data_IF_802075549932
#
_entry.id   IF_802075549932
#
_cell.length_a   1.000
_cell.length_b   1.000
_cell.length_c   1.000
_cell.angle_alpha   90.00
_cell.angle_beta   90.00
_cell.angle_gamma   90.00
#
_symmetry.space_group_name_H-M   'P 1'
#
loop_
_entity.id
_entity.type
_entity.pdbx_description
1 polymer ?
#
# COMPACT_ATOMS: atom_id res chain seq x y z
N UNK A 1 13.55 19.38 -12.72
CA UNK A 1 13.70 18.53 -13.99
C UNK A 1 12.52 17.56 -12.92
N UNK A 2 11.22 17.56 -12.57
CA UNK A 2 10.43 16.55 -12.09
C UNK A 2 10.62 15.58 -12.83
N UNK A 3 11.12 14.19 -13.26
CA UNK A 3 11.30 12.93 -13.68
C UNK A 3 10.04 12.32 -13.57
N UNK A 4 8.84 11.91 -13.93
CA UNK A 4 7.98 11.21 -13.70
C UNK A 4 7.77 10.04 -13.42
N UNK A 5 9.16 9.43 -13.82
CA UNK A 5 9.42 8.41 -14.12
C UNK A 5 9.56 6.88 -13.13
N UNK A 6 9.22 5.63 -13.65
CA UNK A 6 9.07 4.71 -12.81
C UNK A 6 10.07 4.07 -13.18
N UNK A 7 10.60 3.20 -12.19
CA UNK A 7 11.94 2.14 -12.33
C UNK A 7 11.59 0.85 -12.10
N UNK A 8 11.87 -0.20 -12.69
CA UNK A 8 11.71 -1.43 -12.78
C UNK A 8 12.91 -1.95 -11.56
N UNK A 9 13.05 -2.55 -10.60
CA UNK A 9 14.25 -2.56 -9.75
C UNK A 9 13.95 -4.18 -9.17
N UNK A 10 15.18 -4.72 -9.27
CA UNK A 10 15.18 -6.07 -8.50
C UNK A 10 15.31 -6.50 -7.17
N UNK A 11 15.25 -6.49 -5.95
CA UNK A 11 15.23 -6.85 -4.56
C UNK A 11 16.26 -8.53 -3.94
N UNK A 12 16.05 -8.10 -2.83
CA UNK A 12 16.24 -9.53 -2.17
C UNK A 12 15.07 -10.25 -2.35
N UNK A 13 13.61 -10.21 -2.69
CA UNK A 13 12.06 -10.51 -2.41
C UNK A 13 12.34 -11.24 -3.89
N UNK A 14 12.03 -10.09 -4.73
CA UNK A 14 12.02 -10.37 -6.12
C UNK A 14 12.51 -8.68 -6.83
N UNK A 15 11.06 -8.60 -8.08
CA UNK A 15 10.89 -7.47 -8.68
C UNK A 15 9.90 -6.69 -8.53
N UNK A 16 9.93 -5.50 -8.23
CA UNK A 16 9.43 -4.06 -7.59
C UNK A 16 9.62 -2.93 -8.45
N UNK A 17 7.98 -2.30 -8.59
CA UNK A 17 8.35 -0.88 -9.52
C UNK A 17 8.78 -0.03 -8.19
N UNK A 18 9.09 0.75 -8.74
CA UNK A 18 9.62 1.86 -7.46
C UNK A 18 9.22 3.49 -8.25
N UNK A 19 9.43 4.79 -7.61
CA UNK A 19 9.57 5.88 -8.38
C UNK A 19 11.33 6.02 -8.49
N UNK A 20 11.19 6.97 -9.74
CA UNK A 20 12.82 7.00 -9.82
C UNK A 20 13.03 8.03 -8.96
N UNK A 21 12.36 8.80 -8.00
CA UNK A 21 12.45 10.22 -6.71
C UNK A 21 13.08 8.87 -5.42
N UNK A 22 12.77 7.77 -5.51
CA UNK A 22 13.24 7.04 -4.74
C UNK A 22 14.80 6.53 -4.85
N UNK A 23 14.74 6.46 -6.27
CA UNK A 23 16.10 5.58 -6.25
C UNK A 23 17.02 6.59 -6.40
N UNK A 24 18.81 6.08 -5.56
CA UNK A 24 19.88 6.70 -5.20
C UNK A 24 20.89 5.77 -6.10
N UNK A 25 21.33 6.74 -7.67
CA UNK A 25 22.17 5.85 -8.35
C UNK A 25 23.42 6.09 -7.47
N UNK A 26 23.78 6.66 -6.92
CA UNK A 26 25.43 6.47 -6.11
C UNK A 26 25.34 5.74 -5.39
N UNK A 27 24.23 5.06 -4.42
CA UNK A 27 24.13 3.96 -3.52
C UNK A 27 23.79 2.79 -4.81
N UNK A 28 22.99 2.81 -5.39
CA UNK A 28 22.59 1.73 -5.91
C UNK A 28 21.20 1.00 -4.65
N UNK A 29 20.71 2.09 -4.48
CA UNK A 29 19.85 1.50 -3.17
C UNK A 29 18.11 2.36 -3.17
N UNK A 30 16.97 2.57 -2.88
CA UNK A 30 15.83 3.25 -2.69
C UNK A 30 15.59 3.59 -1.34
N UNK A 31 14.72 4.67 -1.21
CA UNK A 31 14.36 4.64 -0.18
C UNK A 31 12.96 4.21 -0.02
N UNK A 32 12.30 3.33 0.96
CA UNK A 32 11.30 2.30 1.25
C UNK A 32 10.72 2.59 2.22
N UNK A 33 9.14 3.14 2.00
CA UNK A 33 8.46 2.53 3.01
C UNK A 33 8.12 1.16 3.79
N UNK A 34 8.84 0.79 4.58
CA UNK A 34 8.90 -0.49 5.20
C UNK A 34 7.58 -0.46 6.15
N UNK A 35 7.20 0.90 6.79
CA UNK A 35 6.57 0.82 8.20
C UNK A 35 4.93 0.77 7.32
N UNK A 36 4.74 0.25 5.70
CA UNK A 36 3.68 0.24 5.29
C UNK A 36 3.70 -1.58 5.12
N UNK A 37 2.80 -2.10 5.82
CA UNK A 37 2.17 -4.02 5.67
C UNK A 37 1.73 -4.32 5.02
N UNK A 38 1.04 -3.73 3.64
CA UNK A 38 0.38 -4.23 2.53
C UNK A 38 0.69 -3.73 1.18
N UNK A 39 1.16 -4.60 0.51
CA UNK A 39 1.18 -4.17 -1.06
C UNK A 39 0.42 -3.15 -1.47
N UNK A 40 -1.02 -2.97 -1.41
CA UNK A 40 -1.36 -1.89 -1.94
C UNK A 40 -1.37 -0.43 -1.25
N UNK A 41 -1.17 -0.69 -0.03
CA UNK A 41 -0.37 0.84 0.47
C UNK A 41 0.70 1.17 0.06
N UNK A 42 1.78 0.25 -0.25
CA UNK A 42 2.80 0.74 -0.73
C UNK A 42 2.42 1.11 -2.39
N UNK A 43 1.43 0.31 -3.24
CA UNK A 43 1.66 1.12 -4.63
C UNK A 43 0.85 1.78 -4.78
N UNK A 44 -0.15 2.28 -3.87
CA UNK A 44 -0.68 3.59 -3.72
C UNK A 44 0.18 4.87 -3.59
N UNK A 45 1.43 4.64 -2.06
CA UNK A 45 2.30 5.34 -2.22
C UNK A 45 2.96 5.87 -3.52
N UNK A 46 3.54 5.18 -4.29
CA UNK A 46 4.10 4.98 -5.71
C UNK A 46 3.41 5.63 -6.30
N UNK A 47 1.94 5.27 -6.61
CA UNK A 47 1.05 5.95 -7.54
C UNK A 47 0.82 7.58 -6.92
N UNK A 48 0.62 7.84 -6.14
CA UNK A 48 0.51 8.81 -5.09
C UNK A 48 1.77 9.78 -5.34
N UNK A 49 3.08 9.05 -5.21
CA UNK A 49 4.12 9.75 -4.96
C UNK A 49 4.49 10.40 -3.70
N UNK A 50 3.82 9.67 -2.66
CA UNK A 50 4.41 10.01 -1.15
C UNK A 50 5.62 10.12 -0.77
N UNK A 51 6.15 11.32 -0.22
CA UNK A 51 7.53 11.06 -0.03
C UNK A 51 7.44 11.34 1.63
N UNK A 52 8.57 10.36 2.40
CA UNK A 52 8.36 10.39 3.76
C UNK A 52 8.19 11.60 4.38
N UNK A 53 7.51 11.96 5.22
CA UNK A 53 7.04 13.21 5.88
C UNK A 53 7.98 12.82 7.35
N UNK A 54 8.37 14.08 7.91
CA UNK A 54 9.48 14.90 9.15
C UNK A 54 9.33 13.74 9.79
N UNK A 55 8.64 12.92 10.37
CA UNK A 55 8.88 12.23 11.04
C UNK A 55 8.47 10.50 11.27
N UNK A 56 8.67 9.95 9.79
CA UNK A 56 8.63 8.66 9.63
C UNK A 56 9.86 8.85 8.70
N UNK A 57 10.94 8.01 9.07
CA UNK A 57 11.98 7.65 8.20
C UNK A 57 11.63 6.41 7.40
N UNK A 58 11.93 6.28 5.92
CA UNK A 58 11.57 5.51 5.32
C UNK A 58 13.12 4.85 5.76
N UNK A 59 13.15 3.48 4.97
CA UNK A 59 14.55 2.33 5.08
C UNK A 59 15.07 2.37 3.96
N UNK A 60 16.33 2.41 3.78
CA UNK A 60 17.19 2.66 2.20
C UNK A 60 17.42 0.97 1.84
N UNK A 61 16.74 0.04 1.06
CA UNK A 61 17.65 -0.76 1.13
C UNK A 61 17.79 -0.98 -0.58
N UNK A 62 19.02 -2.12 -0.37
CA UNK A 62 19.54 -2.35 -1.68
C UNK A 62 18.75 -2.94 -2.69
N UNK A 63 19.31 -2.43 -4.29
CA UNK A 63 18.60 -2.69 -5.47
C UNK A 63 19.64 -3.82 -5.86
N UNK A 64 19.74 -5.08 -6.28
CA UNK A 64 20.35 -5.86 -6.87
C UNK A 64 20.64 -5.27 -8.13
N UNK A 65 19.78 -4.88 -9.14
CA UNK A 65 19.63 -4.62 -10.68
C UNK A 65 18.43 -3.59 -10.98
N UNK A 66 18.71 -2.89 -11.76
CA UNK A 66 17.79 -1.93 -12.10
C UNK A 66 17.45 -2.69 -14.30
N UNK A 67 16.06 -2.53 -14.10
CA UNK A 67 15.61 -3.49 -15.68
C UNK A 67 15.26 -2.57 -16.64
N UNK A 68 15.08 -0.94 -16.22
CA UNK A 68 14.52 0.16 -17.28
C UNK A 68 13.24 1.11 -16.30
N UNK A 69 13.97 2.44 -16.68
CA UNK A 69 12.71 3.47 -16.57
C UNK A 69 11.50 3.60 -17.51
N UNK A 70 10.96 3.82 -17.04
CA UNK A 70 9.40 4.53 -17.96
C UNK A 70 8.39 5.68 -17.56
N UNK A 71 8.51 6.03 -18.51
CA UNK A 71 7.70 7.51 -18.33
C UNK A 71 5.89 7.27 -17.88
N UNK A 72 5.42 8.07 -17.19
CA UNK A 72 4.30 8.35 -16.14
C UNK A 72 3.53 7.99 -17.49
N UNK A 73 3.19 7.80 -18.67
CA UNK A 73 2.48 7.98 -19.53
C UNK A 73 1.65 6.89 -19.91
N UNK A 74 2.09 5.97 -18.89
CA UNK A 74 1.51 4.27 -19.56
C UNK A 74 0.74 3.72 -17.91
N UNK A 75 -0.25 3.84 -18.12
CA UNK A 75 -1.32 3.09 -17.13
C UNK A 75 -0.31 1.51 -16.34
N UNK A 76 0.16 2.44 -15.20
CA UNK A 76 0.93 1.43 -14.18
C UNK A 76 0.14 -0.14 -14.10
N UNK A 77 -0.98 -0.61 -14.32
CA UNK A 77 -1.81 -1.79 -14.01
C UNK A 77 -1.04 -2.37 -14.61
N UNK A 78 -0.95 -2.33 -16.41
CA UNK A 78 -0.52 -2.97 -17.57
C UNK A 78 0.91 -3.50 -17.70
N UNK A 79 1.50 -2.54 -16.60
CA UNK A 79 3.14 -3.10 -17.54
C UNK A 79 3.73 -4.28 -16.43
N UNK A 80 3.41 -4.89 -15.37
CA UNK A 80 3.29 -5.67 -14.16
C UNK A 80 3.12 -6.91 -15.08
N UNK A 81 1.72 -7.31 -15.37
CA UNK A 81 1.23 -8.47 -16.33
C UNK A 81 1.83 -8.55 -17.34
N UNK A 82 1.76 -7.60 -18.20
CA UNK A 82 2.64 -7.77 -19.83
C UNK A 82 4.15 -8.09 -19.34
N UNK A 83 5.23 -8.15 -19.29
CA UNK A 83 6.46 -8.35 -18.78
C UNK A 83 6.56 -9.81 -18.26
N UNK A 84 5.99 -9.66 -16.96
CA UNK A 84 5.85 -11.21 -16.29
C UNK A 84 5.45 -12.31 -16.68
N UNK A 85 4.43 -11.85 -17.55
CA UNK A 85 3.51 -12.88 -18.69
C UNK A 85 4.67 -13.46 -19.90
N UNK A 86 5.46 -12.51 -20.49
CA UNK A 86 6.48 -12.49 -21.22
C UNK A 86 7.48 -13.39 -20.59
N UNK A 87 7.57 -13.49 -19.25
CA UNK A 87 9.00 -14.06 -18.73
C UNK A 87 8.36 -15.98 -18.48
N UNK A 88 6.93 -16.18 -18.26
CA UNK A 88 6.92 -17.29 -17.63
C UNK A 88 6.16 -17.94 -19.61
N UNK A 89 6.53 -17.15 -20.44
CA UNK A 89 6.07 -17.59 -21.78
C UNK A 89 8.01 -17.94 -22.50
N UNK A 90 8.87 -17.71 -22.02
CA UNK A 90 10.11 -18.13 -22.31
C UNK A 90 10.42 -19.14 -21.08
N UNK A 91 9.54 -19.58 -20.07
CA UNK A 91 10.31 -20.93 -19.59
C UNK A 91 9.13 -21.92 -19.82
N UNK A 92 8.57 -21.52 -21.01
CA UNK A 92 7.69 -22.82 -21.73
C UNK A 92 8.35 -23.79 -23.33
N UNK A 93 9.62 -22.90 -23.42
CA UNK A 93 9.81 -23.59 -24.84
C UNK A 93 11.28 -24.56 -24.37
N UNK A 94 10.59 -25.51 -24.20
CA UNK A 94 11.49 -27.34 -24.60
C UNK A 94 10.20 -28.23 -24.08
N UNK A 95 9.91 -29.13 -24.44
CA UNK A 95 9.92 -30.54 -24.79
C UNK A 95 8.79 -30.82 -25.27
N UNK A 96 8.31 -30.99 -26.58
CA UNK A 96 7.19 -31.95 -27.43
C UNK A 96 7.26 -33.11 -26.81
N UNK A 97 7.01 -33.48 -25.50
CA UNK A 97 6.09 -34.78 -25.22
C UNK A 97 5.30 -35.00 -23.86
N UNK A 98 4.75 -33.38 -24.20
CA UNK A 98 3.67 -33.12 -22.85
C UNK A 98 2.50 -34.36 -23.25
N UNK A 99 2.41 -35.29 -22.50
CA UNK A 99 1.15 -36.13 -22.84
C UNK A 99 -0.57 -35.38 -22.05
N UNK A 100 -1.10 -35.59 -22.87
CA UNK A 100 -2.73 -34.62 -22.70
C UNK A 100 -2.80 -34.76 -21.45
N UNK A 101 -2.92 -35.58 -20.61
CA UNK A 101 -3.62 -35.84 -18.86
C UNK A 101 -2.47 -34.68 -18.40
N UNK A 102 -1.34 -34.63 -18.33
CA UNK A 102 -0.14 -33.74 -17.89
C UNK A 102 -1.17 -31.98 -17.85
N UNK A 103 -1.45 -32.04 -19.33
CA UNK A 103 -1.56 -30.66 -19.91
C UNK A 103 -2.86 -30.42 -19.17
N UNK A 104 -4.00 -31.49 -19.46
CA UNK A 104 -5.08 -30.81 -18.76
C UNK A 104 -5.04 -31.09 -16.66
N UNK A 105 -4.17 -31.79 -16.23
CA UNK A 105 -3.82 -31.69 -14.90
C UNK A 105 -3.19 -29.89 -14.47
N UNK A 106 -2.61 -29.86 -15.36
CA UNK A 106 -1.81 -28.43 -15.04
C UNK A 106 -2.84 -27.49 -15.26
N UNK A 107 -3.68 -27.18 -16.67
CA UNK A 107 -4.80 -26.27 -16.81
C UNK A 107 -5.87 -26.56 -15.04
N UNK A 108 -6.27 -27.18 -14.33
CA UNK A 108 -7.20 -27.83 -13.51
C UNK A 108 -6.15 -26.77 -12.17
N UNK A 109 -5.21 -27.18 -11.87
CA UNK A 109 -4.41 -26.58 -10.93
C UNK A 109 -3.43 -25.38 -11.58
N UNK A 110 -3.68 -24.68 -12.64
CA UNK A 110 -3.38 -23.56 -12.50
C UNK A 110 -4.95 -22.68 -12.59
N UNK A 111 -6.03 -23.05 -13.14
CA UNK A 111 -7.51 -22.61 -12.57
C UNK A 111 -7.35 -22.55 -10.73
N UNK A 112 -7.46 -23.72 -10.27
CA UNK A 112 -7.42 -23.20 -8.71
C UNK A 112 -6.57 -22.70 -7.74
N UNK A 113 -5.14 -22.35 -8.54
CA UNK A 113 -4.56 -21.51 -7.93
C UNK A 113 -4.98 -20.19 -8.23
N UNK A 114 -5.40 -19.37 -9.52
CA UNK A 114 -5.91 -18.11 -9.68
C UNK A 114 -6.89 -17.79 -9.09
N UNK A 115 -8.19 -19.05 -9.15
CA UNK A 115 -8.87 -18.94 -7.61
C UNK A 115 -8.60 -18.76 -6.16
N UNK A 116 -7.89 -18.87 -5.46
CA UNK A 116 -6.92 -18.97 -4.39
C UNK A 116 -6.10 -17.36 -4.32
N UNK A 117 -5.71 -16.98 -5.58
CA UNK A 117 -5.31 -15.74 -5.95
C UNK A 117 -6.17 -14.59 -5.77
N UNK A 118 -7.15 -14.73 -5.97
CA UNK A 118 -8.28 -13.88 -6.25
C UNK A 118 -8.95 -13.69 -5.06
N UNK A 119 -9.30 -14.60 -3.88
CA UNK A 119 -9.37 -14.69 -2.93
C UNK A 119 -8.26 -14.51 -1.72
N UNK A 120 -7.15 -14.36 -2.18
CA UNK A 120 -6.22 -13.70 -1.39
C UNK A 120 -6.32 -11.88 -1.35
N UNK A 121 -6.44 -11.66 -2.98
CA UNK A 121 -6.60 -10.23 -2.95
C UNK A 121 -7.85 -9.55 -2.34
N UNK A 122 -8.95 -10.21 -2.44
CA UNK A 122 -10.09 -9.88 -1.37
C UNK A 122 -9.63 -9.93 -0.27
N UNK A 123 -8.98 -10.84 0.42
CA UNK A 123 -8.98 -10.61 1.52
C UNK A 123 -7.65 -9.59 1.93
N UNK A 124 -7.18 -9.13 1.19
CA UNK A 124 -6.11 -8.60 1.32
C UNK A 124 -6.85 -7.19 1.34
N UNK A 125 -7.55 -6.69 0.13
CA UNK A 125 -8.43 -5.26 0.32
C UNK A 125 -9.36 -5.11 1.63
N UNK A 126 -9.77 -6.44 2.22
CA UNK A 126 -10.55 -6.57 3.19
C UNK A 126 -9.97 -6.13 4.53
N UNK A 127 -8.89 -6.69 5.01
CA UNK A 127 -7.84 -6.12 5.60
C UNK A 127 -7.45 -4.99 5.87
N UNK A 128 -7.10 -4.07 4.43
CA UNK A 128 -6.55 -2.79 4.42
C UNK A 128 -8.69 -1.64 4.46
N UNK A 129 -9.63 -1.87 4.25
CA UNK A 129 -10.82 -1.44 4.92
C UNK A 129 -10.65 -1.22 6.16
N UNK A 130 -10.24 -2.73 6.87
CA UNK A 130 -10.36 -3.16 8.50
C UNK A 130 -9.25 -2.40 9.16
N UNK A 131 -8.43 -1.95 8.45
CA UNK A 131 -7.25 -0.90 8.66
C UNK A 131 -7.76 0.12 8.66
N UNK A 132 -8.14 0.93 8.19
CA UNK A 132 -8.71 2.36 7.57
C UNK A 132 -9.87 2.17 8.40
N UNK A 133 -10.43 1.34 9.09
CA UNK A 133 -11.71 1.88 10.14
C UNK A 133 -10.69 1.63 11.93
N UNK A 134 -10.07 1.06 11.56
CA UNK A 134 -9.39 0.87 13.17
C UNK A 134 -8.36 1.65 13.54
N UNK A 135 -7.61 2.94 12.58
CA UNK A 135 -6.85 3.91 12.57
C UNK A 135 -7.83 4.30 13.74
N UNK A 136 -7.78 4.79 14.36
CA UNK A 136 -7.56 5.71 16.27
C UNK A 136 -7.99 6.90 15.10
N UNK A 137 -9.60 7.35 15.47
CA UNK A 137 -10.41 8.81 15.16
C UNK A 137 -9.13 10.12 15.33
N UNK A 138 -7.49 10.45 15.07
CA UNK A 138 -6.91 11.31 15.63
C UNK A 138 -6.77 12.58 14.74
N UNK A 139 -8.25 12.96 14.72
CA UNK A 139 -8.77 14.36 14.07
C UNK A 139 -9.96 14.55 15.57
N UNK A 140 -9.24 14.49 16.95
CA UNK A 140 -9.92 15.51 17.10
C UNK A 140 -9.14 15.19 18.85
N UNK A 141 -7.92 15.80 18.52
CA UNK A 141 -7.41 16.39 20.36
C UNK A 141 -6.88 17.98 19.87
N UNK A 142 -8.03 18.67 20.00
CA UNK A 142 -7.65 19.81 20.90
C UNK A 142 -8.79 20.02 21.59
N UNK A 143 -8.72 19.68 23.00
CA UNK A 143 -9.23 20.30 23.85
C UNK A 143 -11.04 20.42 24.13
N UNK A 144 -11.56 19.54 24.54
CA UNK A 144 -12.79 19.17 25.13
C UNK A 144 -12.62 18.02 26.14
N UNK A 145 -12.94 18.87 27.56
CA UNK A 145 -13.03 17.98 28.53
C UNK A 145 -13.79 17.57 28.59
N UNK A 146 -15.35 17.12 27.50
CA UNK A 146 -15.91 16.68 28.00
C UNK A 146 -16.13 14.82 27.82
N UNK A 147 -16.01 14.22 28.76
CA UNK A 147 -15.81 12.54 28.90
C UNK A 147 -17.53 12.13 28.49
N UNK A 148 -17.97 11.95 27.15
CA UNK A 148 -19.13 11.18 26.97
C UNK A 148 -19.00 9.56 27.41
N UNK A 149 -19.73 8.59 27.62
CA UNK A 149 -21.21 9.13 28.13
C UNK A 149 -21.74 9.33 29.68
N UNK A 150 -21.89 10.26 29.78
CA UNK A 150 -22.06 11.24 31.34
C UNK A 150 -22.97 9.82 32.03
N UNK A 151 -22.60 9.35 32.91
CA UNK A 151 -23.22 8.20 33.33
C UNK A 151 -24.02 8.59 35.11
N UNK A 152 -23.79 9.51 35.64
CA UNK A 152 -24.12 9.55 36.90
C UNK A 152 -24.69 10.98 36.64
N UNK A 153 -25.67 11.44 37.63
CA UNK A 153 -26.25 12.84 37.84
C UNK A 153 -25.26 13.71 38.30
N UNK A 154 -24.19 13.64 39.46
CA UNK A 154 -23.42 14.78 39.50
C UNK A 154 -22.45 14.90 37.77
N UNK A 155 -22.18 14.35 37.31
CA UNK A 155 -21.52 14.27 36.22
C UNK A 155 -22.16 15.19 35.80
N UNK A 156 -23.69 15.27 35.36
CA UNK A 156 -25.05 15.99 34.46
C UNK A 156 -24.78 17.23 35.12
N UNK A 157 -24.50 17.31 36.07
CA UNK A 157 -24.84 18.54 36.85
C UNK A 157 -23.55 19.39 36.61
N UNK A 158 -22.81 19.17 36.48
CA UNK A 158 -21.37 19.85 36.82
C UNK A 158 -21.37 20.17 35.05
N UNK A 159 -21.86 19.27 33.54
CA UNK A 159 -21.65 19.47 32.63
C UNK A 159 -22.27 20.65 32.48
N UNK A 160 -24.03 20.63 33.18
CA UNK A 160 -24.89 21.69 32.96
C UNK A 160 -24.54 23.10 33.15
N UNK A 161 -23.50 23.34 34.76
CA UNK A 161 -23.19 24.50 34.79
C UNK A 161 -21.48 25.31 34.07
N UNK A 162 -21.17 23.79 33.42
CA UNK A 162 -19.87 24.45 32.27
C UNK A 162 -20.66 25.09 30.84
N UNK A 163 -21.98 24.61 30.62
CA UNK A 163 -22.37 25.06 29.56
C UNK A 163 -23.16 26.50 29.71
N UNK A 164 -23.22 27.15 31.04
CA UNK A 164 -23.40 28.59 31.94
C UNK A 164 -23.07 29.24 32.04
N UNK A 165 -21.27 29.09 31.50
CA UNK A 165 -20.03 29.91 31.43
C UNK A 165 -20.23 30.18 30.00
N UNK A 166 -19.82 31.40 30.03
CA UNK A 166 -19.98 32.13 28.47
C UNK A 166 -18.92 32.10 27.79
N UNK A 167 -17.59 31.13 27.93
CA UNK A 167 -16.83 30.79 27.17
C UNK A 167 -16.80 29.63 25.93
N UNK A 168 -18.06 28.84 26.62
CA UNK A 168 -18.23 28.02 25.25
C UNK A 168 -18.78 28.50 24.15
N UNK A 169 -19.34 29.85 24.25
CA UNK A 169 -20.21 30.69 22.80
C UNK A 169 -19.26 31.39 22.46
N UNK A 170 -17.93 31.14 22.06
CA UNK A 170 -17.03 32.16 21.39
C UNK A 170 -16.05 31.33 20.85
N UNK A 171 -15.80 29.73 21.39
CA UNK A 171 -15.36 28.95 20.46
C UNK A 171 -15.89 27.84 19.39
N UNK A 172 -17.09 28.50 18.88
CA UNK A 172 -18.40 27.35 18.34
C UNK A 172 -18.80 28.28 16.85
N UNK A 173 -17.58 29.78 16.66
CA UNK A 173 -17.94 30.37 15.76
C UNK A 173 -16.58 30.36 14.66
#
# INVERSE_FOLDING_TARGET
MDTMAFIIAEFNDGLHLILESWYNASKQSCIWPSHFKTKMRINKAIITREMPQNHLEWDELPIKRVFGKADSNINTHSFTNNRVRNFTEQLNGDSDSENNYTREYKKLTLGKLNKILYKLHTIETKIDILEEKMQPINSFSQENNVKLPISTNEELTYFEEQLHERQFKEEVV
#
